data_IF_637357262685
#
_entry.id   IF_637357262685
#
_cell.length_a   1.000
_cell.length_b   1.000
_cell.length_c   1.000
_cell.angle_alpha   90.00
_cell.angle_beta   90.00
_cell.angle_gamma   90.00
#
_symmetry.space_group_name_H-M   'P 1'
#
loop_
_entity.id
_entity.type
_entity.pdbx_description
1 polymer ?
#
# COMPACT_ATOMS: atom_id res chain seq x y z
N UNK A 1 8.90 -10.14 -0.85
CA UNK A 1 8.57 -11.20 -1.15
C UNK A 1 7.29 -11.97 -0.54
N UNK A 2 6.71 -12.45 -0.87
CA UNK A 2 5.34 -13.39 -0.54
C UNK A 2 5.97 -14.73 -0.42
N UNK A 3 6.09 -15.85 0.11
CA UNK A 3 5.60 -17.24 0.07
C UNK A 3 4.91 -17.74 -0.27
N UNK A 4 4.52 -18.23 -1.48
CA UNK A 4 3.10 -18.85 -1.39
C UNK A 4 3.47 -20.55 -1.60
N UNK A 5 2.76 -21.30 -0.80
CA UNK A 5 3.08 -22.46 -0.78
C UNK A 5 2.03 -23.64 -1.73
N UNK A 6 2.35 -23.75 -2.83
CA UNK A 6 0.89 -24.44 -3.57
C UNK A 6 1.12 -25.53 -3.08
N UNK A 7 -0.35 -25.86 -2.70
CA UNK A 7 -0.89 -27.46 -2.26
C UNK A 7 -0.55 -28.65 -3.62
N UNK A 8 -0.59 -28.31 -4.52
CA UNK A 8 -1.21 -29.29 -5.65
C UNK A 8 0.54 -29.73 -5.49
N UNK A 9 1.42 -28.99 -5.87
CA UNK A 9 2.66 -28.96 -6.28
C UNK A 9 3.82 -29.39 -5.41
N UNK A 10 3.05 -29.02 -4.11
CA UNK A 10 4.52 -28.59 -2.72
C UNK A 10 5.22 -27.92 -2.94
N UNK A 11 5.69 -27.28 -4.46
CA UNK A 11 6.23 -26.51 -4.09
C UNK A 11 6.78 -24.62 -3.99
N UNK A 12 7.39 -23.85 -3.06
CA UNK A 12 7.27 -23.08 -2.32
C UNK A 12 7.69 -21.88 -3.78
N UNK A 13 7.10 -21.32 -3.98
CA UNK A 13 6.87 -20.24 -4.74
C UNK A 13 6.44 -18.94 -4.60
N UNK A 14 7.55 -18.03 -4.89
CA UNK A 14 7.79 -17.31 -4.63
C UNK A 14 7.53 -16.14 -5.12
N UNK A 15 6.34 -15.14 -4.45
CA UNK A 15 6.25 -13.37 -5.00
C UNK A 15 6.69 -12.49 -4.96
N UNK A 16 7.41 -12.02 -6.04
CA UNK A 16 7.84 -10.38 -5.34
C UNK A 16 7.02 -9.60 -6.19
N UNK A 17 6.47 -8.65 -5.07
CA UNK A 17 5.75 -7.61 -5.54
C UNK A 17 6.59 -6.12 -5.46
N UNK A 18 7.11 -5.65 -6.73
CA UNK A 18 8.03 -4.63 -6.88
C UNK A 18 7.36 -3.21 -5.83
N UNK A 19 8.01 -2.55 -5.03
CA UNK A 19 7.27 -1.72 -4.34
C UNK A 19 8.39 -0.31 -4.35
N UNK A 20 7.98 0.94 -4.74
CA UNK A 20 8.42 2.25 -4.83
C UNK A 20 9.41 2.22 -3.55
N UNK A 21 9.32 2.41 -2.48
CA UNK A 21 10.29 2.55 -1.27
C UNK A 21 10.12 1.71 -0.11
N UNK A 22 11.00 1.69 0.34
CA UNK A 22 10.90 0.47 1.86
C UNK A 22 10.18 0.72 2.55
N UNK A 23 10.01 1.86 2.91
CA UNK A 23 8.91 2.44 4.11
C UNK A 23 7.67 1.67 3.85
N UNK A 24 6.87 2.11 2.61
CA UNK A 24 6.20 1.43 1.89
C UNK A 24 5.82 -0.15 2.27
N UNK A 25 6.83 -1.00 1.38
CA UNK A 25 7.06 -2.23 1.88
C UNK A 25 7.07 -2.82 3.56
N UNK A 26 7.33 -1.87 4.26
CA UNK A 26 6.78 -2.44 6.08
C UNK A 26 5.71 -2.48 6.33
N UNK A 27 5.70 -0.91 5.52
CA UNK A 27 3.89 -0.31 6.39
C UNK A 27 3.13 -1.08 5.65
N UNK A 28 3.22 -1.89 4.65
CA UNK A 28 1.91 -3.06 3.96
C UNK A 28 2.22 -4.27 4.68
N UNK A 29 3.52 -4.69 5.43
CA UNK A 29 4.15 -6.18 5.90
C UNK A 29 3.05 -5.85 7.29
N UNK A 30 3.44 -4.17 7.71
CA UNK A 30 2.95 -4.03 9.08
C UNK A 30 1.43 -4.65 9.38
N UNK A 31 0.83 -4.00 8.25
CA UNK A 31 -0.18 -4.30 7.90
C UNK A 31 -1.14 -5.03 7.71
N UNK A 32 -0.72 -5.94 7.32
CA UNK A 32 -0.86 -8.21 7.24
C UNK A 32 -0.07 -8.76 8.44
N UNK A 33 0.40 -8.30 9.48
CA UNK A 33 0.49 -8.55 10.71
C UNK A 33 -0.57 -8.23 11.32
N UNK A 34 -0.95 -6.49 11.62
CA UNK A 34 -1.81 -7.06 12.71
C UNK A 34 -3.14 -7.27 11.83
N UNK A 35 -3.93 -7.31 10.88
CA UNK A 35 -4.43 -8.12 10.12
C UNK A 35 -4.56 -9.50 10.48
N UNK A 36 -3.44 -10.22 10.94
CA UNK A 36 -3.51 -11.39 11.07
C UNK A 36 -3.51 -11.55 12.56
N UNK A 37 -3.25 -10.91 13.00
CA UNK A 37 -2.94 -10.89 15.08
C UNK A 37 -4.39 -10.57 15.47
N UNK A 38 -5.07 -9.33 15.10
CA UNK A 38 -6.30 -8.83 15.63
C UNK A 38 -7.68 -9.24 14.40
N UNK A 39 -7.60 -9.45 13.39
CA UNK A 39 -8.61 -10.09 12.64
C UNK A 39 -9.24 -8.81 11.56
N UNK A 40 -8.63 -7.61 12.16
CA UNK A 40 -9.37 -5.96 11.55
C UNK A 40 -8.21 -5.50 11.50
N UNK A 41 -8.32 -4.45 10.60
CA UNK A 41 -7.15 -3.33 10.31
C UNK A 41 -7.87 -2.11 11.44
N UNK A 42 -7.52 -2.12 12.43
CA UNK A 42 -7.58 -1.35 13.79
C UNK A 42 -6.66 -0.29 13.37
N UNK A 43 -6.93 1.12 13.00
CA UNK A 43 -6.57 2.28 12.80
C UNK A 43 -5.59 2.40 11.77
N UNK A 44 -5.57 1.47 10.77
CA UNK A 44 -4.98 1.94 9.53
C UNK A 44 -6.23 1.99 8.38
N UNK A 45 -7.18 2.21 8.40
CA UNK A 45 -7.99 1.83 7.09
C UNK A 45 -8.23 3.68 7.19
N UNK A 46 -8.19 4.41 8.47
CA UNK A 46 -7.85 6.25 8.07
C UNK A 46 -6.59 6.19 7.04
N UNK A 47 -5.68 5.66 7.43
CA UNK A 47 -4.07 6.04 6.24
C UNK A 47 -4.53 5.28 5.42
N UNK A 48 -4.91 4.35 4.92
CA UNK A 48 -4.85 4.08 3.98
C UNK A 48 -5.92 3.98 3.21
N UNK A 49 -6.77 4.60 3.40
CA UNK A 49 -7.44 5.74 2.68
C UNK A 49 -6.62 7.07 2.67
N UNK A 50 -5.24 6.83 1.62
CA UNK A 50 -4.99 7.60 0.92
C UNK A 50 -6.07 8.34 0.13
N UNK A 51 -6.74 9.20 0.42
CA UNK A 51 -7.74 9.82 -0.65
C UNK A 51 -7.64 9.38 -2.14
N UNK A 52 -8.59 8.42 -2.18
CA UNK A 52 -8.26 7.18 -3.68
C UNK A 52 -8.44 8.48 -4.93
N UNK A 53 -8.77 9.51 -4.95
CA UNK A 53 -8.59 10.79 -5.44
C UNK A 53 -7.23 10.81 -5.63
N UNK A 54 -6.41 11.02 -4.88
CA UNK A 54 -4.75 11.80 -5.19
C UNK A 54 -3.39 9.92 -5.30
N UNK A 55 -4.52 9.14 -6.05
CA UNK A 55 -3.86 8.01 -6.13
C UNK A 55 -3.31 8.49 -7.70
N UNK A 56 -1.77 7.37 -8.39
CA UNK A 56 -1.48 7.77 -9.16
C UNK A 56 -2.35 7.23 -10.46
N UNK A 57 -2.59 8.31 -11.30
CA UNK A 57 -3.67 8.03 -12.70
C UNK A 57 -4.35 8.61 -12.40
N UNK A 58 -4.97 9.43 -11.40
CA UNK A 58 -6.55 9.86 -11.47
C UNK A 58 -5.87 11.64 -11.48
N UNK A 59 -7.37 12.26 -11.49
CA UNK A 59 -7.13 13.99 -11.85
C UNK A 59 -6.39 14.35 -10.75
N UNK A 60 -7.18 13.98 -9.45
CA UNK A 60 -6.28 14.77 -8.51
C UNK A 60 -5.38 15.15 -7.87
N UNK A 61 -4.84 13.21 -8.06
CA UNK A 61 -3.26 13.66 -7.91
C UNK A 61 -2.62 14.39 -8.95
N UNK A 62 -2.76 14.35 -10.75
CA UNK A 62 -2.09 15.50 -11.05
C UNK A 62 -2.70 16.61 -10.72
N UNK A 63 -4.08 17.24 -10.19
CA UNK A 63 -3.44 18.21 -9.71
C UNK A 63 -2.99 18.68 -8.37
N UNK A 64 -2.42 17.78 -7.77
CA UNK A 64 -1.58 17.54 -6.47
C UNK A 64 -0.27 18.08 -6.86
N UNK A 65 0.26 17.21 -8.29
CA UNK A 65 1.43 17.55 -8.81
C UNK A 65 1.76 18.73 -9.40
N UNK A 66 0.50 19.64 -10.20
CA UNK A 66 0.50 20.90 -10.34
C UNK A 66 1.04 21.98 -9.60
N UNK A 67 0.29 21.78 -8.11
CA UNK A 67 0.41 22.42 -7.28
C UNK A 67 2.05 22.39 -6.79
N UNK A 68 2.11 21.23 -6.33
CA UNK A 68 3.66 21.24 -5.99
C UNK A 68 4.75 21.95 -6.84
N UNK A 69 4.48 21.46 -8.17
CA UNK A 69 5.38 21.91 -9.66
C UNK A 69 5.35 23.86 -8.93
N UNK A 70 4.49 23.92 -9.49
CA UNK A 70 4.07 25.18 -9.11
C UNK A 70 4.76 25.73 -8.00
N UNK A 71 4.94 25.67 -6.94
CA UNK A 71 5.20 25.62 -5.32
C UNK A 71 7.37 25.55 -5.52
N UNK A 72 7.49 24.75 -6.68
CA UNK A 72 8.52 24.33 -6.26
C UNK A 72 9.90 25.33 -7.53
N UNK A 73 8.72 25.45 -8.59
CA UNK A 73 9.62 25.75 -9.74
C UNK A 73 9.27 27.29 -10.14
N UNK A 74 10.06 28.01 -10.43
CA UNK A 74 10.28 29.82 -11.09
C UNK A 74 8.79 29.45 -12.37
N UNK A 75 8.34 30.55 -12.31
CA UNK A 75 6.91 30.92 -13.50
C UNK A 75 7.43 30.79 -14.46
N UNK A 76 8.79 30.66 -15.21
CA UNK A 76 9.06 30.30 -16.53
C UNK A 76 9.20 28.64 -17.17
N UNK A 77 9.49 28.43 -15.61
CA UNK A 77 9.67 26.48 -15.59
C UNK A 77 8.38 25.95 -15.71
N UNK A 78 7.57 26.75 -14.65
CA UNK A 78 6.38 25.98 -15.18
C UNK A 78 5.40 26.50 -15.94
N UNK A 79 5.46 27.69 -16.59
CA UNK A 79 5.09 27.58 -18.09
C UNK A 79 5.70 26.62 -19.56
N UNK A 80 6.63 26.44 -19.45
CA UNK A 80 7.47 25.73 -20.65
C UNK A 80 7.12 24.25 -19.90
N UNK A 81 7.34 24.20 -19.00
CA UNK A 81 7.83 22.38 -18.15
C UNK A 81 6.49 21.75 -18.33
N UNK A 82 5.55 22.48 -17.12
CA UNK A 82 4.24 21.95 -16.67
C UNK A 82 3.14 22.61 -17.60
N UNK A 83 2.70 23.74 -17.97
CA UNK A 83 1.68 24.08 -18.88
C UNK A 83 1.69 23.62 -20.00
N UNK A 84 2.65 23.64 -21.11
CA UNK A 84 3.06 23.53 -22.33
C UNK A 84 2.87 21.72 -22.54
N UNK A 85 3.63 21.25 -21.59
CA UNK A 85 3.62 19.89 -21.55
C UNK A 85 1.81 19.08 -21.91
N UNK A 86 1.49 19.49 -20.46
CA UNK A 86 -0.13 19.57 -20.42
C UNK A 86 -1.01 19.68 -21.70
N UNK A 87 -0.63 20.98 -21.91
CA UNK A 87 -1.32 21.19 -23.33
C UNK A 87 -1.41 20.35 -24.54
N UNK A 88 -0.08 19.81 -24.98
CA UNK A 88 0.36 18.76 -25.74
C UNK A 88 -0.19 17.53 -25.44
N UNK A 89 -0.33 17.56 -24.51
CA UNK A 89 -0.85 15.79 -24.04
C UNK A 89 -2.06 15.31 -23.76
N UNK A 90 -2.77 16.61 -23.32
CA UNK A 90 -4.22 15.72 -23.01
C UNK A 90 -4.77 15.32 -21.99
N UNK A 91 -3.81 15.02 -21.18
CA UNK A 91 -3.71 13.95 -19.90
C UNK A 91 -5.04 14.03 -19.30
N UNK A 92 -5.68 15.02 -19.17
CA UNK A 92 -6.62 15.40 -18.35
C UNK A 92 -8.04 14.43 -18.61
N UNK A 93 -8.23 14.39 -19.69
CA UNK A 93 -8.81 13.49 -20.78
C UNK A 93 -8.94 11.82 -20.37
N UNK A 94 -8.12 10.99 -20.91
CA UNK A 94 -7.41 10.07 -20.63
C UNK A 94 -8.04 9.32 -19.10
N UNK A 95 -7.42 10.54 -18.15
CA UNK A 95 -7.72 10.30 -16.66
C UNK A 95 -9.13 10.34 -16.34
N UNK A 96 -9.71 10.98 -16.80
CA UNK A 96 -10.98 11.02 -16.72
C UNK A 96 -11.67 10.13 -17.33
N UNK A 97 -11.37 9.40 -18.29
CA UNK A 97 -11.52 8.08 -19.23
C UNK A 97 -11.87 6.85 -17.99
N UNK A 98 -10.87 6.65 -17.19
CA UNK A 98 -10.21 5.91 -16.58
C UNK A 98 -11.27 5.98 -15.31
N UNK A 99 -11.31 7.26 -14.99
CA UNK A 99 -12.06 7.07 -13.64
C UNK A 99 -13.54 6.66 -13.70
N UNK A 100 -13.61 6.90 -14.89
CA UNK A 100 -15.35 6.58 -15.43
C UNK A 100 -15.34 5.21 -15.70
N UNK A 101 -14.43 4.61 -16.28
CA UNK A 101 -14.04 3.46 -16.88
C UNK A 101 -14.26 2.10 -15.57
N UNK A 102 -13.65 2.89 -14.61
CA UNK A 102 -13.38 2.55 -12.82
C UNK A 102 -14.77 2.14 -12.56
N UNK A 103 -15.51 3.33 -12.48
CA UNK A 103 -16.86 3.27 -11.70
C UNK A 103 -17.99 2.16 -12.48
N UNK A 104 -17.58 1.69 -13.96
CA UNK A 104 -18.30 0.85 -14.59
C UNK A 104 -18.46 -0.01 -13.56
N UNK A 105 -19.52 -1.31 -13.46
CA UNK A 105 -19.45 -2.50 -12.98
C UNK A 105 -18.60 -3.38 -13.81
N UNK A 106 -17.73 -3.71 -13.17
CA UNK A 106 -16.52 -4.59 -13.08
C UNK A 106 -17.58 -5.76 -13.16
N UNK A 107 -17.02 -6.87 -13.78
CA UNK A 107 -17.97 -8.22 -13.97
C UNK A 107 -16.99 -8.92 -12.47
N UNK A 108 -18.62 -9.45 -11.98
CA UNK A 108 -18.31 -9.71 -10.53
C UNK A 108 -17.60 -11.47 -10.55
N UNK A 109 -16.54 -11.60 -9.16
CA UNK A 109 -15.79 -12.44 -9.29
C UNK A 109 -16.53 -13.72 -9.65
N UNK A 110 -15.61 -14.62 -10.29
CA UNK A 110 -16.41 -16.29 -9.98
C UNK A 110 -16.91 -17.08 -9.12
N UNK A 111 -18.24 -16.91 -8.54
CA UNK A 111 -18.44 -17.96 -7.22
C UNK A 111 -17.65 -18.78 -6.42
N UNK A 112 -16.86 -19.29 -7.34
CA UNK A 112 -15.25 -20.17 -6.83
C UNK A 112 -14.55 -19.05 -6.18
N UNK A 113 -14.26 -17.72 -6.67
CA UNK A 113 -13.05 -16.81 -6.48
C UNK A 113 -14.04 -16.45 -4.92
N UNK A 114 -14.87 -15.83 -5.19
CA UNK A 114 -15.80 -15.74 -3.99
C UNK A 114 -15.70 -16.48 -2.83
N UNK A 115 -16.18 -17.57 -2.50
CA UNK A 115 -16.09 -19.08 -1.75
C UNK A 115 -14.38 -18.91 -1.36
N UNK A 116 -13.88 -18.99 -2.22
CA UNK A 116 -12.05 -18.43 -1.54
C UNK A 116 -11.68 -17.48 -0.41
N UNK A 117 -12.67 -16.90 -1.04
CA UNK A 117 -11.93 -15.06 -0.11
C UNK A 117 -12.68 -14.75 0.80
N UNK A 118 -13.59 -16.02 1.23
CA UNK A 118 -14.70 -15.55 2.66
C UNK A 118 -13.07 -16.40 3.86
N UNK A 119 -13.15 -15.49 4.67
CA UNK A 119 -12.23 -15.82 5.63
C UNK A 119 -12.48 -17.00 6.03
N UNK A 120 -11.15 -18.13 6.56
CA UNK A 120 -11.29 -19.18 7.05
C UNK A 120 -12.06 -19.34 8.26
N UNK A 121 -12.81 -20.14 8.86
CA UNK A 121 -13.27 -20.69 9.84
C UNK A 121 -12.71 -20.26 10.98
N UNK A 122 -12.38 -19.61 12.20
CA UNK A 122 -11.53 -19.08 13.55
C UNK A 122 -10.98 -20.53 13.51
N UNK A 123 -11.48 -21.90 13.67
CA UNK A 123 -10.78 -23.22 14.20
C UNK A 123 -9.55 -23.89 12.99
N UNK A 124 -9.80 -23.08 12.02
CA UNK A 124 -8.63 -23.52 10.67
C UNK A 124 -7.44 -22.32 10.91
N UNK A 125 -7.52 -21.24 12.00
CA UNK A 125 -6.90 -20.30 12.34
C UNK A 125 -5.30 -20.60 13.14
N UNK A 126 -4.16 -20.78 12.63
CA UNK A 126 -3.42 -21.20 13.26
C UNK A 126 -3.05 -20.26 14.50
N UNK A 127 -2.76 -20.85 15.75
CA UNK A 127 -2.51 -19.81 17.01
C UNK A 127 -1.16 -19.46 16.60
N UNK A 128 -0.93 -18.34 16.90
CA UNK A 128 0.64 -17.53 17.11
C UNK A 128 1.34 -18.84 18.19
N UNK A 129 2.92 -19.07 17.77
CA UNK A 129 3.73 -19.21 18.76
C UNK A 129 3.97 -18.65 19.97
N UNK A 130 4.20 -19.35 20.92
CA UNK A 130 4.93 -18.93 22.44
C UNK A 130 5.73 -17.69 22.50
N UNK A 131 6.95 -17.79 21.26
CA UNK A 131 7.80 -16.91 20.95
C UNK A 131 7.22 -15.84 20.64
N UNK A 132 6.17 -16.06 19.28
CA UNK A 132 5.87 -14.96 18.54
C UNK A 132 5.09 -13.83 19.61
N UNK A 133 4.51 -14.80 20.83
CA UNK A 133 3.68 -14.00 21.60
C UNK A 133 4.30 -12.83 22.41
N UNK A 134 6.29 -13.84 22.84
CA UNK A 134 6.85 -12.94 23.65
C UNK A 134 7.46 -11.83 23.11
N UNK A 135 7.88 -12.19 21.88
CA UNK A 135 8.53 -10.90 20.85
C UNK A 135 7.47 -10.34 20.60
N UNK A 136 6.24 -10.27 20.18
CA UNK A 136 4.93 -9.37 20.00
C UNK A 136 4.88 -8.57 21.30
N UNK A 137 5.06 -8.75 22.72
CA UNK A 137 5.21 -8.43 24.12
C UNK A 137 5.81 -7.14 24.18
N UNK A 138 7.48 -7.84 23.47
CA UNK A 138 8.74 -6.76 23.89
C UNK A 138 8.21 -5.73 22.88
N UNK A 139 8.05 -5.71 21.67
CA UNK A 139 7.85 -5.02 20.74
C UNK A 139 6.51 -4.14 21.62
N UNK A 140 5.29 -4.10 21.50
CA UNK A 140 4.26 -3.03 22.02
C UNK A 140 4.88 -2.48 23.81
N UNK A 141 6.28 -3.13 24.31
CA UNK A 141 6.75 -2.05 25.47
C UNK A 141 7.71 -1.42 24.65
N UNK A 142 8.64 -1.84 23.96
CA UNK A 142 9.15 -0.99 22.88
C UNK A 142 8.26 0.54 22.44
N UNK A 143 7.32 0.14 21.96
CA UNK A 143 6.42 1.25 21.57
C UNK A 143 6.00 1.79 22.41
N UNK A 144 5.58 1.64 23.29
CA UNK A 144 5.28 2.03 24.45
C UNK A 144 6.71 3.31 25.41
N UNK A 145 7.16 3.14 24.98
CA UNK A 145 8.67 4.09 25.29
C UNK A 145 9.06 4.68 24.32
N UNK A 146 8.16 4.99 22.84
CA UNK A 146 8.09 5.99 21.58
C UNK A 146 9.64 5.50 21.34
N UNK A 147 9.75 4.51 21.32
CA UNK A 147 10.83 3.88 19.99
C UNK A 147 10.30 3.53 19.00
N UNK A 148 9.99 3.65 17.57
CA UNK A 148 9.81 3.42 16.52
C UNK A 148 10.06 2.35 15.92
N UNK A 149 9.41 1.48 14.76
CA UNK A 149 9.86 0.27 14.00
C UNK A 149 11.29 0.13 13.75
N UNK A 150 11.91 1.40 12.86
CA UNK A 150 12.91 1.20 12.31
C UNK A 150 14.41 1.40 13.90
N UNK A 151 13.98 1.97 15.24
CA UNK A 151 14.75 2.13 16.01
C UNK A 151 14.63 0.76 16.90
N UNK A 152 13.39 -0.25 16.75
CA UNK A 152 13.47 -1.18 17.65
C UNK A 152 14.16 -2.92 16.73
N UNK A 153 14.49 -2.33 15.52
CA UNK A 153 15.35 -3.59 14.88
C UNK A 153 16.57 -3.01 14.39
N UNK A 154 16.60 -1.70 14.94
CA UNK A 154 18.32 -0.88 15.03
C UNK A 154 18.79 -0.71 13.21
N UNK A 155 17.87 -0.53 12.30
CA UNK A 155 17.66 -0.32 10.82
C UNK A 155 18.31 0.99 10.33
N UNK A 156 19.44 1.27 10.50
CA UNK A 156 19.76 2.80 10.06
C UNK A 156 19.20 2.81 8.39
N UNK A 157 18.52 3.41 8.38
CA UNK A 157 17.88 4.28 7.16
C UNK A 157 19.03 5.21 6.29
N UNK A 158 19.32 4.88 5.39
CA UNK A 158 20.35 5.70 4.25
C UNK A 158 20.10 6.89 4.14
N UNK A 159 20.12 8.27 4.75
CA UNK A 159 19.72 9.74 4.45
C UNK A 159 20.55 9.68 2.63
N UNK A 160 19.27 9.73 1.63
CA UNK A 160 18.95 9.78 0.25
C UNK A 160 19.74 11.05 0.50
N UNK A 161 21.14 11.14 -0.62
CA UNK A 161 21.26 11.96 -1.47
C UNK A 161 20.68 11.93 -2.39
#
# INVERSE_FOLDING_TARGET
MIGLHDRASGALQWMSIPRDNLKLAISEWEALRVYMEEGQLRGMRDTLVTDEACTPGTVAHFHQCRRVYRDTHSALAYCFGFLMVQWCSGWTLPCRLAQWLKTRPKATFPKSIVEWSTSLPPKHHAKPSAELLQKSAQMREAYGKGINVLGYFNIEVPDRV
#
